data_IF_052563060264
#
_entry.id   IF_052563060264
#
_cell.length_a   1.000
_cell.length_b   1.000
_cell.length_c   1.000
_cell.angle_alpha   90.00
_cell.angle_beta   90.00
_cell.angle_gamma   90.00
#
_symmetry.space_group_name_H-M   'P 1'
#
loop_
_entity.id
_entity.type
_entity.pdbx_description
1 polymer ?
2 non-polymer ?
3 water ?
#
# COMPACT_ATOMS: atom_id res chain seq x y z
N UNK A 3 -11.27 25.01 15.07
CA UNK A 3 -11.25 25.01 13.58
C UNK A 3 -10.16 24.06 13.11
N UNK A 4 -10.56 22.79 13.15
CA UNK A 4 -9.86 21.71 12.48
C UNK A 4 -9.74 21.99 10.98
N UNK A 5 -8.61 21.62 10.40
CA UNK A 5 -8.35 21.80 8.97
C UNK A 5 -7.88 20.49 8.37
N UNK A 6 -8.59 20.05 7.34
CA UNK A 6 -8.33 18.78 6.70
C UNK A 6 -7.71 18.99 5.35
N UNK A 7 -6.78 18.11 5.01
CA UNK A 7 -6.17 18.08 3.68
C UNK A 7 -6.14 16.64 3.17
N UNK A 8 -6.72 16.43 1.99
CA UNK A 8 -6.66 15.14 1.31
C UNK A 8 -5.41 15.09 0.46
N UNK A 9 -4.81 13.90 0.40
CA UNK A 9 -3.71 13.63 -0.51
C UNK A 9 -3.64 12.14 -0.79
N UNK A 10 -2.77 11.77 -1.72
CA UNK A 10 -2.62 10.36 -2.11
C UNK A 10 -3.35 9.93 -3.38
N UNK A 11 -4.09 10.85 -3.99
CA UNK A 11 -4.78 10.58 -5.24
C UNK A 11 -3.87 10.35 -6.45
N UNK A 12 -4.49 10.35 -7.62
CA UNK A 12 -3.76 10.24 -8.89
C UNK A 12 -4.41 9.35 -9.95
N UNK A 13 -3.71 9.24 -11.07
CA UNK A 13 -4.12 8.40 -12.20
C UNK A 13 -3.62 6.98 -11.98
N UNK A 14 -4.52 6.02 -12.08
CA UNK A 14 -4.17 4.59 -11.99
C UNK A 14 -4.93 3.73 -12.98
N UNK A 15 -4.49 2.50 -13.10
CA UNK A 15 -5.15 1.51 -13.94
C UNK A 15 -6.21 0.77 -13.19
N UNK A 16 -7.23 0.32 -13.91
CA UNK A 16 -8.26 -0.50 -13.33
C UNK A 16 -7.64 -1.75 -12.71
N UNK A 17 -8.07 -2.09 -11.51
CA UNK A 17 -7.51 -3.20 -10.75
C UNK A 17 -6.41 -2.80 -9.79
N UNK A 18 -5.84 -1.60 -9.96
CA UNK A 18 -4.78 -1.11 -9.09
C UNK A 18 -5.31 -0.68 -7.74
N UNK A 19 -4.38 -0.41 -6.82
CA UNK A 19 -4.71 0.19 -5.53
C UNK A 19 -4.18 1.60 -5.33
N UNK A 20 -4.76 2.26 -4.34
CA UNK A 20 -4.36 3.61 -3.90
C UNK A 20 -4.63 3.71 -2.42
N UNK A 21 -3.83 4.53 -1.74
CA UNK A 21 -4.14 4.91 -0.37
C UNK A 21 -4.27 6.42 -0.28
N UNK A 22 -5.45 6.90 0.11
CA UNK A 22 -5.69 8.30 0.32
C UNK A 22 -5.46 8.62 1.77
N UNK A 23 -4.99 9.84 2.02
CA UNK A 23 -4.77 10.36 3.36
C UNK A 23 -5.68 11.55 3.56
N UNK A 24 -6.23 11.64 4.77
CA UNK A 24 -6.95 12.82 5.26
C UNK A 24 -6.18 13.29 6.49
N UNK A 25 -5.40 14.35 6.32
CA UNK A 25 -4.51 14.85 7.38
C UNK A 25 -5.06 16.07 8.07
N UNK A 26 -5.30 15.96 9.38
CA UNK A 26 -5.88 17.04 10.16
C UNK A 26 -4.83 17.92 10.82
N UNK A 27 -5.17 19.19 10.94
CA UNK A 27 -4.34 20.13 11.68
C UNK A 27 -5.25 21.04 12.47
N UNK A 28 -4.70 21.64 13.52
CA UNK A 28 -5.45 22.56 14.38
C UNK A 28 -6.19 21.87 15.52
N UNK A 29 -6.72 20.66 15.27
CA UNK A 29 -7.37 19.88 16.31
C UNK A 29 -6.99 18.41 16.17
N UNK A 30 -7.10 17.69 17.28
CA UNK A 30 -6.84 16.25 17.29
C UNK A 30 -7.96 15.47 16.63
N UNK A 31 -7.54 14.44 15.92
CA UNK A 31 -8.42 13.60 15.14
C UNK A 31 -9.30 12.71 16.00
N UNK A 32 -8.76 12.32 17.16
CA UNK A 32 -9.49 11.61 18.20
C UNK A 32 -10.80 12.22 18.65
N UNK A 33 -10.99 13.51 18.37
CA UNK A 33 -12.20 14.24 18.74
C UNK A 33 -13.31 14.26 17.70
N UNK A 34 -13.09 13.59 16.58
CA UNK A 34 -14.01 13.67 15.46
C UNK A 34 -14.32 12.36 14.83
N UNK A 35 -15.53 12.26 14.30
CA UNK A 35 -15.87 11.19 13.38
C UNK A 35 -15.40 11.69 12.02
N UNK A 36 -14.80 10.81 11.21
CA UNK A 36 -14.24 11.23 9.95
C UNK A 36 -14.81 10.36 8.85
N UNK A 37 -15.27 11.01 7.79
CA UNK A 37 -15.78 10.30 6.63
C UNK A 37 -15.14 10.79 5.35
N UNK A 38 -15.08 9.86 4.39
CA UNK A 38 -14.75 10.14 3.01
C UNK A 38 -16.03 10.17 2.19
N UNK A 39 -16.13 11.16 1.33
CA UNK A 39 -17.16 11.22 0.31
C UNK A 39 -16.46 11.33 -1.02
N UNK A 40 -17.18 11.07 -2.09
CA UNK A 40 -16.64 11.21 -3.44
C UNK A 40 -17.67 11.88 -4.35
N UNK A 41 -17.18 12.76 -5.21
CA UNK A 41 -18.05 13.46 -6.16
C UNK A 41 -17.54 13.26 -7.57
N UNK A 42 -18.24 12.40 -8.30
CA UNK A 42 -17.95 12.12 -9.71
C UNK A 42 -18.57 13.26 -10.54
N UNK A 43 -18.12 13.45 -11.79
CA UNK A 43 -18.61 14.62 -12.55
C UNK A 43 -20.12 14.60 -12.78
N UNK A 44 -20.78 15.69 -12.36
CA UNK A 44 -22.23 15.88 -12.52
C UNK A 44 -23.11 15.31 -11.43
N UNK A 45 -22.53 14.53 -10.54
CA UNK A 45 -23.22 13.92 -9.42
C UNK A 45 -22.97 14.64 -8.10
N UNK A 46 -23.72 14.25 -7.08
CA UNK A 46 -23.53 14.75 -5.71
C UNK A 46 -22.32 14.08 -5.02
N UNK A 47 -21.94 14.66 -3.88
CA UNK A 47 -20.96 14.06 -2.98
C UNK A 47 -21.57 12.82 -2.40
N UNK A 48 -21.06 11.67 -2.80
CA UNK A 48 -21.61 10.36 -2.40
C UNK A 48 -20.80 9.82 -1.25
N UNK A 49 -21.47 9.23 -0.28
CA UNK A 49 -20.79 8.64 0.88
C UNK A 49 -19.96 7.41 0.50
N UNK A 50 -18.75 7.31 1.05
CA UNK A 50 -17.84 6.19 0.77
C UNK A 50 -17.57 5.39 2.05
N UNK A 51 -17.00 6.07 3.05
CA UNK A 51 -16.67 5.40 4.31
C UNK A 51 -16.62 6.35 5.49
N UNK A 52 -16.71 5.79 6.69
CA UNK A 52 -16.68 6.56 7.92
C UNK A 52 -15.98 5.77 9.00
N UNK A 53 -15.34 6.50 9.90
CA UNK A 53 -14.67 5.98 11.08
C UNK A 53 -14.97 6.94 12.24
N UNK A 54 -15.33 6.40 13.38
CA UNK A 54 -15.77 7.24 14.53
C UNK A 54 -14.60 7.95 15.27
N UNK A 55 -14.93 8.82 16.24
CA UNK A 55 -13.96 9.40 17.20
C UNK A 55 -13.09 8.31 17.81
N UNK A 56 -13.80 7.29 18.22
CA UNK A 56 -13.32 6.14 18.92
C UNK A 56 -12.38 5.25 18.08
N UNK A 57 -12.54 5.30 16.76
CA UNK A 57 -11.95 4.35 15.79
C UNK A 57 -12.52 2.93 15.82
N UNK A 58 -13.55 2.72 16.60
CA UNK A 58 -14.08 1.37 16.85
C UNK A 58 -15.24 1.11 15.91
N UNK A 59 -16.06 2.14 15.66
CA UNK A 59 -17.06 2.09 14.61
C UNK A 59 -16.39 2.46 13.30
N UNK A 60 -16.51 1.59 12.31
CA UNK A 60 -16.13 1.89 10.93
C UNK A 60 -17.26 1.43 10.04
N UNK A 61 -17.52 2.15 8.96
CA UNK A 61 -18.56 1.75 8.01
C UNK A 61 -18.27 2.17 6.58
N UNK A 62 -18.94 1.48 5.65
CA UNK A 62 -18.65 1.57 4.23
C UNK A 62 -19.91 1.61 3.40
N UNK A 63 -19.81 2.24 2.25
CA UNK A 63 -20.85 2.17 1.24
C UNK A 63 -20.83 0.78 0.61
N UNK A 64 -22.00 0.33 0.16
CA UNK A 64 -22.14 -0.99 -0.45
C UNK A 64 -21.24 -1.15 -1.67
N UNK A 65 -21.17 -0.11 -2.51
CA UNK A 65 -20.37 -0.15 -3.74
C UNK A 65 -18.87 -0.28 -3.54
N UNK A 66 -18.37 0.01 -2.33
CA UNK A 66 -16.92 -0.11 -2.02
C UNK A 66 -16.58 -1.11 -0.93
N UNK A 67 -17.59 -1.60 -0.23
CA UNK A 67 -17.38 -2.60 0.78
C UNK A 67 -16.68 -3.84 0.21
N UNK A 68 -15.69 -4.34 0.93
CA UNK A 68 -14.88 -5.48 0.48
C UNK A 68 -13.65 -5.08 -0.31
N UNK A 69 -13.65 -3.87 -0.87
CA UNK A 69 -12.52 -3.34 -1.65
C UNK A 69 -11.77 -2.21 -0.92
N UNK A 70 -12.51 -1.30 -0.28
CA UNK A 70 -11.91 -0.18 0.41
C UNK A 70 -11.85 -0.51 1.87
N UNK A 71 -10.89 0.09 2.56
CA UNK A 71 -10.86 0.02 4.01
C UNK A 71 -10.31 1.31 4.63
N UNK A 72 -10.94 1.69 5.74
CA UNK A 72 -10.67 2.92 6.45
C UNK A 72 -9.87 2.65 7.72
N UNK A 73 -8.95 3.55 8.05
CA UNK A 73 -8.14 3.43 9.26
C UNK A 73 -7.73 4.79 9.78
N UNK A 74 -7.24 4.79 11.01
CA UNK A 74 -6.73 5.98 11.65
C UNK A 74 -5.30 5.73 12.11
N UNK A 75 -4.45 6.73 11.96
CA UNK A 75 -3.12 6.76 12.58
C UNK A 75 -2.98 7.99 13.50
N UNK A 76 -3.21 7.75 14.79
CA UNK A 76 -3.20 8.79 15.81
C UNK A 76 -1.88 9.54 15.85
N UNK A 77 -0.78 8.82 15.74
CA UNK A 77 0.56 9.40 15.66
C UNK A 77 0.78 10.47 14.58
N UNK A 78 0.10 10.34 13.44
CA UNK A 78 0.18 11.32 12.31
C UNK A 78 -1.03 12.23 12.17
N UNK A 79 -2.03 12.04 13.01
CA UNK A 79 -3.28 12.79 12.96
C UNK A 79 -3.97 12.66 11.60
N UNK A 80 -4.03 11.42 11.14
CA UNK A 80 -4.37 11.11 9.76
C UNK A 80 -5.28 9.91 9.66
N UNK A 81 -6.34 10.04 8.85
CA UNK A 81 -7.21 8.92 8.48
C UNK A 81 -6.87 8.48 7.05
N UNK A 82 -6.77 7.18 6.86
CA UNK A 82 -6.38 6.59 5.59
C UNK A 82 -7.57 5.93 4.95
N UNK A 83 -7.60 5.95 3.63
CA UNK A 83 -8.57 5.19 2.84
C UNK A 83 -7.83 4.31 1.83
N UNK A 84 -7.68 3.05 2.21
CA UNK A 84 -7.04 2.05 1.36
C UNK A 84 -8.08 1.66 0.32
N UNK A 85 -7.77 1.85 -0.94
CA UNK A 85 -8.67 1.53 -2.04
C UNK A 85 -8.04 0.45 -2.90
N UNK A 86 -8.64 -0.73 -2.93
CA UNK A 86 -8.17 -1.84 -3.78
C UNK A 86 -9.17 -2.17 -4.89
N UNK A 87 -8.67 -2.87 -5.93
CA UNK A 87 -9.46 -3.27 -7.09
C UNK A 87 -10.29 -2.11 -7.64
N UNK A 88 -9.59 -1.03 -7.94
CA UNK A 88 -10.21 0.18 -8.43
C UNK A 88 -10.79 -0.05 -9.81
N UNK A 89 -11.89 0.66 -10.09
CA UNK A 89 -12.65 0.49 -11.32
C UNK A 89 -12.82 1.85 -11.93
N UNK A 90 -13.09 1.93 -13.25
CA UNK A 90 -13.41 3.25 -13.82
C UNK A 90 -14.48 4.06 -13.07
N UNK A 91 -15.49 3.37 -12.54
CA UNK A 91 -16.63 4.02 -11.89
C UNK A 91 -16.27 4.54 -10.48
N UNK A 92 -15.05 4.29 -10.00
CA UNK A 92 -14.48 4.94 -8.79
C UNK A 92 -13.80 6.30 -9.08
N UNK A 93 -13.68 6.66 -10.36
CA UNK A 93 -13.12 7.94 -10.76
C UNK A 93 -13.94 9.09 -10.19
N UNK A 94 -13.36 9.86 -9.28
CA UNK A 94 -14.02 11.00 -8.66
C UNK A 94 -13.02 11.91 -7.95
N UNK A 95 -13.50 13.05 -7.47
CA UNK A 95 -12.77 13.84 -6.48
C UNK A 95 -13.16 13.27 -5.13
N UNK A 96 -12.19 12.86 -4.33
CA UNK A 96 -12.44 12.33 -2.99
C UNK A 96 -12.19 13.37 -1.90
N UNK A 97 -13.22 13.62 -1.11
CA UNK A 97 -13.17 14.52 0.01
C UNK A 97 -13.21 13.79 1.34
N UNK A 98 -12.60 14.41 2.35
CA UNK A 98 -12.79 13.99 3.72
C UNK A 98 -13.40 15.12 4.50
N UNK A 99 -13.98 14.76 5.64
CA UNK A 99 -14.79 15.67 6.44
C UNK A 99 -15.07 15.09 7.80
N UNK A 100 -15.55 15.95 8.69
CA UNK A 100 -15.81 15.60 10.09
C UNK A 100 -17.29 15.71 10.38
N UNK A 101 -17.77 14.84 11.26
CA UNK A 101 -19.16 14.88 11.65
C UNK A 101 -19.33 16.16 12.47
N UNK A 102 -20.23 17.03 12.02
CA UNK A 102 -20.40 18.32 12.69
C UNK A 102 -21.25 18.24 13.98
N UNK A 103 -21.91 17.11 14.22
CA UNK A 103 -22.60 16.81 15.49
C UNK A 103 -22.09 15.55 16.20
N UNK A 104 -21.65 15.67 17.46
CA UNK A 104 -21.39 14.46 18.28
C UNK A 104 -22.61 13.59 18.65
N UNK A 105 -23.83 13.98 18.27
CA UNK A 105 -25.03 13.13 18.42
C UNK A 105 -25.13 11.89 17.50
N UNK A 106 -24.43 11.89 16.36
CA UNK A 106 -24.30 10.71 15.49
C UNK A 106 -22.86 10.22 15.53
N UNK A 107 -22.69 8.89 15.49
CA UNK A 107 -21.38 8.24 15.30
C UNK A 107 -21.14 7.89 13.83
N UNK A 108 -22.18 7.34 13.19
CA UNK A 108 -22.24 7.11 11.76
C UNK A 108 -23.24 8.11 11.19
N UNK A 109 -22.96 8.63 10.01
CA UNK A 109 -23.98 9.27 9.20
C UNK A 109 -23.56 9.18 7.76
N UNK A 110 -24.52 9.08 6.85
CA UNK A 110 -24.23 8.94 5.43
C UNK A 110 -24.64 10.16 4.65
N UNK A 111 -25.13 11.17 5.36
CA UNK A 111 -25.70 12.35 4.76
C UNK A 111 -24.65 13.44 4.85
N UNK A 112 -24.33 14.05 3.70
CA UNK A 112 -23.26 15.03 3.64
C UNK A 112 -23.54 16.30 4.44
N UNK A 113 -24.82 16.65 4.60
CA UNK A 113 -25.21 17.78 5.47
C UNK A 113 -24.81 17.61 6.93
N UNK A 114 -24.70 16.36 7.41
CA UNK A 114 -24.23 16.03 8.78
C UNK A 114 -22.72 16.23 9.00
N UNK A 115 -22.01 16.64 7.93
CA UNK A 115 -20.55 16.79 7.92
C UNK A 115 -20.10 18.22 7.64
N UNK A 116 -18.87 18.51 8.04
CA UNK A 116 -18.27 19.81 7.82
C UNK A 116 -16.75 19.78 7.75
N UNK A 117 -16.19 20.96 7.53
CA UNK A 117 -14.74 21.17 7.40
C UNK A 117 -14.13 20.36 6.26
N UNK A 118 -14.78 20.45 5.11
CA UNK A 118 -14.38 19.67 3.95
C UNK A 118 -12.99 20.10 3.51
N UNK A 119 -12.18 19.15 3.09
CA UNK A 119 -10.90 19.46 2.50
C UNK A 119 -11.10 19.89 1.05
N UNK A 120 -10.01 20.27 0.39
CA UNK A 120 -10.05 20.68 -1.03
C UNK A 120 -10.24 19.51 -1.97
N UNK A 121 -9.93 18.32 -1.48
CA UNK A 121 -10.17 17.11 -2.20
C UNK A 121 -8.97 16.68 -3.02
N UNK A 122 -8.93 15.40 -3.33
CA UNK A 122 -7.88 14.81 -4.18
C UNK A 122 -8.48 14.01 -5.35
N UNK A 123 -7.90 14.14 -6.54
CA UNK A 123 -8.43 13.49 -7.73
C UNK A 123 -7.98 12.03 -7.78
N UNK A 124 -8.94 11.16 -8.06
CA UNK A 124 -8.69 9.77 -8.36
C UNK A 124 -9.25 9.51 -9.74
N UNK A 125 -8.36 9.17 -10.68
CA UNK A 125 -8.76 8.78 -12.03
C UNK A 125 -8.35 7.34 -12.25
N UNK A 126 -9.29 6.54 -12.75
CA UNK A 126 -9.06 5.12 -12.99
C UNK A 126 -9.31 4.80 -14.46
N UNK A 127 -8.26 4.68 -15.27
CA UNK A 127 -8.45 4.46 -16.71
C UNK A 127 -8.59 2.96 -16.92
N UNK A 128 -9.25 2.58 -18.02
CA UNK A 128 -9.27 1.20 -18.51
C UNK A 128 -8.13 0.97 -19.52
N UNK B 3 -8.43 -11.51 -4.09
CA UNK B 3 -7.14 -12.31 -4.01
C UNK B 3 -5.87 -11.56 -4.48
N UNK B 4 -4.80 -11.52 -3.66
CA UNK B 4 -3.62 -10.66 -3.91
C UNK B 4 -2.79 -11.03 -5.14
N UNK B 5 -2.36 -10.00 -5.89
CA UNK B 5 -1.52 -10.17 -7.08
C UNK B 5 -0.28 -9.30 -6.99
N UNK B 6 0.87 -9.93 -7.08
CA UNK B 6 2.14 -9.26 -6.94
C UNK B 6 2.78 -9.12 -8.30
N UNK B 7 3.44 -7.99 -8.51
CA UNK B 7 4.23 -7.74 -9.71
C UNK B 7 5.57 -7.17 -9.30
N UNK B 8 6.64 -7.81 -9.75
CA UNK B 8 8.01 -7.30 -9.56
C UNK B 8 8.36 -6.39 -10.71
N UNK B 9 9.11 -5.33 -10.40
CA UNK B 9 9.67 -4.45 -11.41
C UNK B 9 10.90 -3.76 -10.85
N UNK B 10 11.61 -3.02 -11.69
CA UNK B 10 12.83 -2.29 -11.28
C UNK B 10 14.13 -2.97 -11.62
N UNK B 11 14.04 -4.17 -12.22
CA UNK B 11 15.23 -4.93 -12.61
C UNK B 11 15.99 -4.34 -13.78
N UNK B 12 16.89 -5.13 -14.34
CA UNK B 12 17.66 -4.73 -15.52
C UNK B 12 19.14 -5.07 -15.46
N UNK B 13 19.84 -4.62 -16.50
CA UNK B 13 21.28 -4.83 -16.64
C UNK B 13 22.06 -3.71 -15.96
N UNK B 14 22.99 -4.06 -15.10
CA UNK B 14 23.86 -3.09 -14.42
C UNK B 14 25.30 -3.58 -14.28
N UNK B 15 26.15 -2.63 -13.90
CA UNK B 15 27.55 -2.84 -13.69
C UNK B 15 27.81 -3.30 -12.25
N UNK B 16 28.82 -4.16 -12.07
CA UNK B 16 29.23 -4.58 -10.74
C UNK B 16 29.59 -3.34 -9.92
N UNK B 17 29.14 -3.32 -8.68
CA UNK B 17 29.37 -2.20 -7.78
C UNK B 17 28.25 -1.17 -7.78
N UNK B 18 27.37 -1.25 -8.77
CA UNK B 18 26.26 -0.31 -8.88
C UNK B 18 25.10 -0.72 -7.97
N UNK B 19 24.07 0.14 -7.93
CA UNK B 19 22.81 -0.16 -7.21
C UNK B 19 21.57 -0.32 -8.11
N UNK B 20 20.54 -0.93 -7.52
CA UNK B 20 19.21 -1.10 -8.12
C UNK B 20 18.17 -1.08 -7.02
N UNK B 21 16.97 -0.63 -7.34
CA UNK B 21 15.84 -0.75 -6.42
C UNK B 21 14.74 -1.53 -7.10
N UNK B 22 14.40 -2.68 -6.53
CA UNK B 22 13.29 -3.49 -7.04
C UNK B 22 12.03 -3.13 -6.30
N UNK B 23 10.91 -3.24 -6.98
CA UNK B 23 9.61 -2.99 -6.40
C UNK B 23 8.79 -4.28 -6.48
N UNK B 24 8.04 -4.53 -5.41
CA UNK B 24 7.03 -5.58 -5.37
C UNK B 24 5.72 -4.87 -5.12
N UNK B 25 4.92 -4.73 -6.18
CA UNK B 25 3.67 -3.98 -6.13
C UNK B 25 2.45 -4.90 -6.06
N UNK B 26 1.67 -4.74 -5.01
CA UNK B 26 0.49 -5.57 -4.80
C UNK B 26 -0.79 -4.92 -5.36
N UNK B 27 -1.69 -5.78 -5.80
CA UNK B 27 -3.02 -5.35 -6.21
C UNK B 27 -4.02 -6.40 -5.74
N UNK B 28 -5.28 -5.99 -5.62
CA UNK B 28 -6.35 -6.88 -5.16
C UNK B 28 -6.50 -6.96 -3.66
N UNK B 29 -5.40 -6.88 -2.92
CA UNK B 29 -5.45 -6.83 -1.45
C UNK B 29 -4.41 -5.85 -0.93
N UNK B 30 -4.61 -5.41 0.30
CA UNK B 30 -3.63 -4.57 1.00
C UNK B 30 -2.42 -5.37 1.42
N UNK B 31 -1.24 -4.91 1.03
CA UNK B 31 0.02 -5.60 1.30
C UNK B 31 0.46 -5.48 2.75
N UNK B 32 0.16 -4.35 3.38
CA UNK B 32 0.28 -4.15 4.83
C UNK B 32 -0.38 -5.21 5.71
N UNK B 33 -1.27 -6.01 5.11
CA UNK B 33 -1.86 -7.19 5.75
C UNK B 33 -0.91 -8.40 5.76
N UNK B 34 0.25 -8.28 5.14
CA UNK B 34 1.10 -9.44 4.90
C UNK B 34 2.55 -9.26 5.28
N UNK B 35 3.19 -10.39 5.48
CA UNK B 35 4.64 -10.46 5.55
C UNK B 35 5.06 -10.66 4.11
N UNK B 36 6.12 -9.97 3.70
CA UNK B 36 6.54 -10.00 2.28
C UNK B 36 8.01 -10.33 2.19
N UNK B 37 8.35 -11.25 1.29
CA UNK B 37 9.73 -11.60 1.06
C UNK B 37 10.12 -11.56 -0.39
N UNK B 38 11.42 -11.31 -0.61
CA UNK B 38 12.08 -11.48 -1.90
C UNK B 38 12.89 -12.77 -1.90
N UNK B 39 12.78 -13.51 -2.99
CA UNK B 39 13.63 -14.65 -3.25
C UNK B 39 14.29 -14.40 -4.59
N UNK B 40 15.36 -15.13 -4.86
CA UNK B 40 16.03 -15.04 -6.14
C UNK B 40 16.36 -16.43 -6.66
N UNK B 41 16.22 -16.62 -7.96
CA UNK B 41 16.55 -17.88 -8.58
C UNK B 41 17.53 -17.67 -9.71
N UNK B 42 18.79 -18.02 -9.46
CA UNK B 42 19.84 -17.96 -10.47
C UNK B 42 19.67 -19.20 -11.36
N UNK B 43 20.19 -19.16 -12.60
CA UNK B 43 19.96 -20.30 -13.50
C UNK B 43 20.49 -21.64 -12.95
N UNK B 44 19.60 -22.63 -12.87
CA UNK B 44 19.96 -23.96 -12.35
C UNK B 44 20.25 -23.98 -10.84
N UNK B 45 19.41 -23.29 -10.08
CA UNK B 45 19.60 -23.13 -8.65
C UNK B 45 18.21 -22.97 -8.04
N UNK B 46 18.16 -23.09 -6.71
CA UNK B 46 16.91 -22.93 -5.95
C UNK B 46 16.46 -21.48 -5.87
N UNK B 47 15.14 -21.26 -5.68
CA UNK B 47 14.67 -19.95 -5.24
C UNK B 47 15.31 -19.76 -3.88
N UNK B 48 16.31 -18.89 -3.82
CA UNK B 48 17.12 -18.67 -2.64
C UNK B 48 16.53 -17.46 -1.92
N UNK B 49 16.43 -17.55 -0.61
CA UNK B 49 15.90 -16.44 0.20
C UNK B 49 16.85 -15.23 0.17
N UNK B 50 16.28 -14.04 0.05
CA UNK B 50 17.05 -12.80 0.04
C UNK B 50 16.70 -11.92 1.23
N UNK B 51 15.45 -11.54 1.34
CA UNK B 51 15.02 -10.67 2.43
C UNK B 51 13.53 -10.81 2.74
N UNK B 52 13.16 -10.36 3.94
CA UNK B 52 11.77 -10.39 4.40
C UNK B 52 11.49 -9.18 5.27
N UNK B 53 10.23 -8.77 5.23
CA UNK B 53 9.71 -7.69 6.06
C UNK B 53 8.32 -8.11 6.53
N UNK B 54 8.05 -7.90 7.82
CA UNK B 54 6.79 -8.39 8.43
C UNK B 54 5.59 -7.50 8.12
N UNK B 55 4.40 -7.94 8.54
CA UNK B 55 3.16 -7.11 8.45
C UNK B 55 3.38 -5.75 9.07
N UNK B 56 4.03 -5.85 10.22
CA UNK B 56 4.32 -4.79 11.15
C UNK B 56 5.36 -3.79 10.62
N UNK B 57 6.17 -4.23 9.64
CA UNK B 57 7.33 -3.51 9.11
C UNK B 57 8.44 -3.28 10.15
N UNK B 58 8.29 -3.83 11.36
CA UNK B 58 9.25 -3.60 12.45
C UNK B 58 10.29 -4.72 12.41
N UNK B 59 9.87 -5.94 12.03
CA UNK B 59 10.80 -7.03 11.77
C UNK B 59 11.21 -7.00 10.30
N UNK B 60 12.52 -6.93 10.06
CA UNK B 60 13.11 -7.10 8.74
C UNK B 60 14.26 -8.08 8.87
N UNK B 61 14.47 -8.90 7.86
CA UNK B 61 15.57 -9.87 7.89
C UNK B 61 16.16 -10.11 6.51
N UNK B 62 17.40 -10.59 6.50
CA UNK B 62 18.24 -10.66 5.31
C UNK B 62 19.03 -11.95 5.28
N UNK B 63 19.33 -12.40 4.08
CA UNK B 63 20.27 -13.49 3.87
C UNK B 63 21.67 -12.98 4.14
N UNK B 64 22.54 -13.88 4.59
CA UNK B 64 23.92 -13.53 4.92
C UNK B 64 24.66 -12.90 3.76
N UNK B 65 24.49 -13.51 2.59
CA UNK B 65 25.18 -13.08 1.37
C UNK B 65 24.80 -11.68 0.91
N UNK B 66 23.67 -11.13 1.38
CA UNK B 66 23.24 -9.77 1.02
C UNK B 66 23.17 -8.77 2.20
N UNK B 67 23.25 -9.27 3.43
CA UNK B 67 23.19 -8.40 4.60
C UNK B 67 24.28 -7.35 4.53
N UNK B 68 23.91 -6.11 4.84
CA UNK B 68 24.83 -4.98 4.76
C UNK B 68 24.83 -4.28 3.41
N UNK B 69 24.38 -4.96 2.36
CA UNK B 69 24.29 -4.40 1.01
C UNK B 69 22.85 -4.11 0.58
N UNK B 70 21.94 -5.04 0.88
CA UNK B 70 20.55 -4.88 0.48
C UNK B 70 19.80 -4.34 1.66
N UNK B 71 18.74 -3.60 1.37
CA UNK B 71 17.89 -3.02 2.41
C UNK B 71 16.43 -3.11 2.00
N UNK B 72 15.61 -3.75 2.82
CA UNK B 72 14.18 -3.92 2.52
C UNK B 72 13.31 -2.86 3.19
N UNK B 73 12.23 -2.47 2.52
CA UNK B 73 11.35 -1.42 2.97
C UNK B 73 9.90 -1.56 2.49
N UNK B 74 8.98 -0.84 3.13
CA UNK B 74 7.55 -0.83 2.73
C UNK B 74 7.08 0.60 2.51
N UNK B 75 6.27 0.80 1.47
CA UNK B 75 5.55 2.08 1.25
C UNK B 75 4.04 1.77 1.17
N UNK B 76 3.38 1.96 2.31
CA UNK B 76 1.97 1.67 2.48
C UNK B 76 1.12 2.47 1.49
N UNK B 77 1.46 3.74 1.31
CA UNK B 77 0.81 4.62 0.33
C UNK B 77 0.76 4.10 -1.11
N UNK B 78 1.78 3.33 -1.52
CA UNK B 78 1.85 2.75 -2.88
C UNK B 78 1.55 1.25 -2.96
N UNK B 79 1.30 0.63 -1.80
CA UNK B 79 1.02 -0.80 -1.69
C UNK B 79 2.18 -1.64 -2.25
N UNK B 80 3.40 -1.25 -1.83
CA UNK B 80 4.62 -1.68 -2.48
C UNK B 80 5.73 -1.92 -1.44
N UNK B 81 6.42 -3.03 -1.60
CA UNK B 81 7.67 -3.32 -0.88
C UNK B 81 8.87 -3.12 -1.83
N UNK B 82 9.89 -2.45 -1.31
CA UNK B 82 11.08 -2.13 -2.08
C UNK B 82 12.26 -2.97 -1.62
N UNK B 83 13.13 -3.29 -2.57
CA UNK B 83 14.41 -3.95 -2.25
C UNK B 83 15.54 -3.12 -2.83
N UNK B 84 16.15 -2.32 -1.96
CA UNK B 84 17.31 -1.50 -2.31
C UNK B 84 18.51 -2.44 -2.35
N UNK B 85 19.14 -2.55 -3.51
CA UNK B 85 20.29 -3.43 -3.68
C UNK B 85 21.52 -2.58 -4.01
N UNK B 86 22.50 -2.57 -3.11
CA UNK B 86 23.77 -1.85 -3.32
C UNK B 86 24.97 -2.78 -3.47
N UNK B 87 26.05 -2.25 -4.06
CA UNK B 87 27.28 -3.01 -4.27
C UNK B 87 26.98 -4.36 -4.90
N UNK B 88 26.26 -4.31 -6.00
CA UNK B 88 25.88 -5.51 -6.72
C UNK B 88 27.11 -6.22 -7.30
N UNK B 89 27.03 -7.54 -7.37
CA UNK B 89 28.13 -8.40 -7.81
C UNK B 89 27.59 -9.32 -8.90
N UNK B 90 28.48 -9.89 -9.73
CA UNK B 90 27.99 -10.86 -10.72
C UNK B 90 27.14 -11.99 -10.14
N UNK B 91 27.48 -12.42 -8.92
CA UNK B 91 26.79 -13.53 -8.25
C UNK B 91 25.37 -13.18 -7.76
N UNK B 92 25.00 -11.89 -7.82
CA UNK B 92 23.63 -11.44 -7.58
C UNK B 92 22.72 -11.55 -8.84
N UNK B 93 23.31 -11.88 -9.99
CA UNK B 93 22.54 -12.09 -11.23
C UNK B 93 21.53 -13.20 -11.06
N UNK B 94 20.25 -12.85 -11.09
CA UNK B 94 19.15 -13.84 -10.98
C UNK B 94 17.83 -13.23 -11.42
N UNK B 95 16.78 -14.07 -11.48
CA UNK B 95 15.39 -13.61 -11.53
C UNK B 95 14.95 -13.39 -10.09
N UNK B 96 14.50 -12.19 -9.77
CA UNK B 96 14.06 -11.85 -8.40
C UNK B 96 12.55 -11.88 -8.27
N UNK B 97 12.06 -12.72 -7.35
CA UNK B 97 10.64 -12.86 -7.07
C UNK B 97 10.28 -12.26 -5.74
N UNK B 98 9.03 -11.81 -5.64
CA UNK B 98 8.46 -11.47 -4.36
C UNK B 98 7.26 -12.35 -4.10
N UNK B 99 6.89 -12.40 -2.83
CA UNK B 99 5.86 -13.32 -2.36
C UNK B 99 5.41 -12.97 -0.96
N UNK B 100 4.32 -13.61 -0.56
CA UNK B 100 3.65 -13.33 0.70
C UNK B 100 3.69 -14.56 1.61
N UNK B 101 3.79 -14.35 2.92
CA UNK B 101 3.80 -15.46 3.85
C UNK B 101 2.38 -16.10 3.86
N UNK B 102 2.31 -17.38 3.50
CA UNK B 102 1.07 -18.18 3.44
C UNK B 102 0.80 -19.02 4.71
N UNK B 103 1.78 -19.03 5.60
CA UNK B 103 1.76 -19.83 6.82
C UNK B 103 1.53 -18.88 8.00
N UNK B 104 0.36 -18.99 8.68
CA UNK B 104 0.04 -18.07 9.78
C UNK B 104 0.91 -18.27 11.01
N UNK B 105 1.64 -19.38 11.03
CA UNK B 105 2.58 -19.63 12.11
C UNK B 105 3.64 -18.49 12.24
N UNK B 106 4.25 -18.14 11.11
CA UNK B 106 5.39 -17.24 11.09
C UNK B 106 5.05 -15.81 10.74
N UNK B 107 5.67 -14.88 11.45
CA UNK B 107 5.56 -13.44 11.16
C UNK B 107 6.61 -13.07 10.14
N UNK B 108 7.79 -13.65 10.33
CA UNK B 108 8.81 -13.76 9.26
C UNK B 108 9.30 -15.21 9.13
N UNK B 109 9.63 -15.59 7.91
CA UNK B 109 10.10 -16.95 7.57
C UNK B 109 11.13 -16.81 6.49
N UNK B 110 11.88 -17.86 6.28
CA UNK B 110 12.98 -17.85 5.34
C UNK B 110 12.96 -19.06 4.37
N UNK B 111 11.88 -19.84 4.45
CA UNK B 111 11.68 -21.06 3.67
C UNK B 111 10.65 -20.76 2.59
N UNK B 112 10.95 -21.10 1.34
CA UNK B 112 10.07 -20.77 0.22
C UNK B 112 8.69 -21.44 0.30
N UNK B 113 8.64 -22.63 0.92
CA UNK B 113 7.36 -23.35 1.14
C UNK B 113 6.38 -22.59 2.00
N UNK B 114 6.89 -21.76 2.93
CA UNK B 114 6.05 -20.88 3.77
C UNK B 114 5.44 -19.68 3.01
N UNK B 115 5.74 -19.54 1.71
CA UNK B 115 5.31 -18.40 0.89
C UNK B 115 4.38 -18.78 -0.27
N UNK B 116 3.62 -17.78 -0.74
CA UNK B 116 2.74 -17.94 -1.89
C UNK B 116 2.48 -16.66 -2.67
N UNK B 117 1.70 -16.80 -3.74
CA UNK B 117 1.34 -15.71 -4.65
C UNK B 117 2.53 -15.06 -5.31
N UNK B 118 3.40 -15.90 -5.85
CA UNK B 118 4.67 -15.46 -6.46
C UNK B 118 4.37 -14.60 -7.67
N UNK B 119 5.14 -13.53 -7.84
CA UNK B 119 5.03 -12.70 -9.04
C UNK B 119 5.73 -13.38 -10.21
N UNK B 120 5.65 -12.75 -11.38
CA UNK B 120 6.30 -13.23 -12.61
C UNK B 120 7.82 -13.11 -12.52
N UNK B 121 8.28 -12.19 -11.68
CA UNK B 121 9.70 -11.98 -11.42
C UNK B 121 10.30 -10.94 -12.34
N UNK B 122 11.40 -10.36 -11.90
CA UNK B 122 12.14 -9.36 -12.69
C UNK B 122 13.61 -9.78 -12.82
N UNK B 123 14.20 -9.59 -14.01
CA UNK B 123 15.60 -9.96 -14.25
C UNK B 123 16.56 -8.92 -13.71
N UNK B 124 17.56 -9.40 -12.99
CA UNK B 124 18.69 -8.61 -12.56
C UNK B 124 19.93 -9.27 -13.15
N UNK B 125 20.62 -8.56 -14.05
CA UNK B 125 21.90 -9.00 -14.59
C UNK B 125 22.99 -8.03 -14.14
N UNK B 126 24.08 -8.58 -13.62
CA UNK B 126 25.19 -7.76 -13.13
C UNK B 126 26.43 -8.16 -13.93
N UNK B 127 26.62 -7.48 -15.06
CA UNK B 127 27.81 -7.55 -15.88
C UNK B 127 28.53 -6.23 -16.10
N UNK B 128 29.84 -6.22 -15.95
CA UNK B 128 30.63 -5.01 -16.23
C UNK B 128 31.23 -5.01 -17.65
N UNK B 129 30.86 -6.01 -18.47
CA UNK B 129 31.23 -6.05 -19.90
C UNK B 129 30.85 -4.77 -20.62
N UNK B 130 31.55 -4.47 -21.72
CA UNK B 130 31.24 -3.30 -22.54
C UNK B 130 30.71 -3.74 -23.90
#
# INVERSE_FOLDING_TARGET
MAEVQLVESGGGLVQAGDSLRLSCTASGRTLGDYGVAWFRQAPGKEREFVSVISRSTIITDYADSVRGRFSISADSAKNTVYLQMNSLKPEDTAVYYCAVIANPVYATSRNSDDYGHWGQGTQVTVSSAAALEHHHHHH
MAEVQLVESGGGLVQAGDSLRLSCTASGRTLGDYGVAWFRQAPGKEREFVSVISRSTIITDYADSVRGRFSISADSAKNTVYLQMNSLKPEDTAVYYCAVIANPVYATSRNSDDYGHWGQGTQVTVSSAAALEHHHHHH
#
